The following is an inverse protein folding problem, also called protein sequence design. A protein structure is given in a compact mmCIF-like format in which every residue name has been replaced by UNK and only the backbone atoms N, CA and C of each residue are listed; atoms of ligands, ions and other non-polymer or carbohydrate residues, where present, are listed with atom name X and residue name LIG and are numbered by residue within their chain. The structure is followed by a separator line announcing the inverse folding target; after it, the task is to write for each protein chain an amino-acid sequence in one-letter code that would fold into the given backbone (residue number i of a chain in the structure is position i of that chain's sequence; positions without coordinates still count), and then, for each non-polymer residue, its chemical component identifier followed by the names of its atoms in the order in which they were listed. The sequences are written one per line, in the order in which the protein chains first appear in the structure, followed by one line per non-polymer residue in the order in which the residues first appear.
data_IF_096176931003
#
_entry.id   IF_096176931003
#
_cell.length_a   1.000
_cell.length_b   1.000
_cell.length_c   1.000
_cell.angle_alpha   90.00
_cell.angle_beta   90.00
_cell.angle_gamma   90.00
#
_symmetry.space_group_name_H-M   'P 1'
#
loop_
_entity.id
_entity.type
_entity.pdbx_description
1 polymer ?
#
# COMPACT_ATOMS: atom_id res chain seq x y z
N UNK A 1 -1.54 -43.04 79.68
CA UNK A 1 -1.68 -43.15 77.90
C UNK A 1 -1.07 -41.85 77.61
N UNK A 2 0.37 -42.22 76.56
CA UNK A 2 1.20 -41.52 76.06
C UNK A 2 1.13 -41.34 74.52
N UNK A 3 1.06 -40.04 73.66
CA UNK A 3 1.18 -40.38 72.58
C UNK A 3 2.68 -39.60 71.89
N UNK A 4 3.00 -40.31 71.02
CA UNK A 4 4.59 -40.23 70.01
C UNK A 4 4.08 -40.55 68.62
N UNK A 5 4.90 -39.74 68.03
CA UNK A 5 4.78 -39.72 66.61
C UNK A 5 6.59 -39.80 65.99
N UNK A 6 6.74 -40.55 65.26
CA UNK A 6 7.90 -41.14 64.90
C UNK A 6 8.32 -41.06 63.32
N UNK A 7 9.19 -40.32 62.49
CA UNK A 7 9.41 -40.72 61.38
C UNK A 7 10.30 -42.01 60.80
N UNK A 8 9.91 -42.28 60.32
CA UNK A 8 10.63 -43.40 59.75
C UNK A 8 11.48 -43.44 58.92
N UNK A 9 12.56 -43.19 58.49
CA UNK A 9 13.52 -42.99 57.55
C UNK A 9 13.42 -43.87 56.71
N UNK A 10 12.93 -45.50 56.93
CA UNK A 10 12.96 -46.73 56.33
C UNK A 10 11.85 -46.45 55.44
N UNK A 11 10.77 -46.21 55.92
CA UNK A 11 9.26 -46.32 55.05
C UNK A 11 9.22 -44.80 54.48
N UNK A 12 9.74 -43.87 54.54
CA UNK A 12 9.00 -42.42 54.28
C UNK A 12 8.28 -41.96 55.09
N UNK A 13 7.44 -43.08 55.96
CA UNK A 13 6.13 -42.37 56.72
C UNK A 13 6.02 -42.25 58.16
N UNK A 14 5.09 -41.31 57.82
CA UNK A 14 5.04 -40.69 59.57
C UNK A 14 3.99 -41.77 60.66
N UNK A 15 4.44 -42.65 61.42
CA UNK A 15 3.25 -43.61 61.86
C UNK A 15 3.26 -42.65 63.10
N UNK A 16 2.19 -42.67 63.67
CA UNK A 16 1.55 -42.70 64.79
C UNK A 16 1.63 -43.79 65.70
N UNK A 17 1.80 -43.22 67.23
CA UNK A 17 1.63 -44.46 68.03
C UNK A 17 0.65 -44.21 68.91
N UNK A 18 -0.06 -44.90 69.51
CA UNK A 18 -0.82 -44.78 70.41
C UNK A 18 -0.66 -45.73 71.10
N UNK A 19 -0.34 -45.63 72.78
CA UNK A 19 -0.01 -46.82 73.85
C UNK A 19 -0.63 -46.07 75.35
N UNK A 20 -1.56 -47.09 75.46
CA UNK A 20 -2.55 -47.18 76.98
C UNK A 20 -2.33 -48.31 77.49
N UNK A 21 -1.92 -48.20 78.81
CA UNK A 21 -1.60 -49.29 79.63
C UNK A 21 -3.04 -49.87 80.38
N UNK A 22 -2.96 -51.03 80.22
CA UNK A 22 -4.25 -51.54 81.00
C UNK A 22 -4.45 -51.56 82.32
N UNK A 23 -5.30 -52.44 82.89
CA UNK A 23 -5.20 -52.46 84.33
C UNK A 23 -4.71 -53.41 85.08
N UNK A 24 -4.31 -54.56 83.89
CA UNK A 24 -3.78 -56.09 84.61
C UNK A 24 -2.26 -55.61 84.28
N UNK A 25 -1.51 -54.37 84.12
CA UNK A 25 0.28 -53.92 83.71
C UNK A 25 0.48 -54.22 82.27
N UNK A 26 -0.28 -55.03 81.29
CA UNK A 26 0.11 -54.65 80.03
C UNK A 26 -0.20 -53.24 79.29
N UNK A 27 1.12 -52.99 78.08
CA UNK A 27 0.66 -52.38 77.60
C UNK A 27 0.12 -52.42 76.09
N UNK A 28 -1.29 -51.99 75.85
CA UNK A 28 -1.11 -51.79 74.22
C UNK A 28 -0.98 -50.96 73.83
N UNK A 29 -0.49 -51.29 72.76
CA UNK A 29 0.70 -49.75 71.35
C UNK A 29 -0.62 -50.29 70.14
N UNK A 30 -0.58 -49.27 69.92
CA UNK A 30 -1.64 -49.21 68.31
C UNK A 30 -0.42 -48.20 67.78
N UNK A 31 -0.36 -49.13 66.03
CA UNK A 31 0.77 -48.11 65.51
C UNK A 31 -0.37 -48.03 64.06
N UNK A 32 -0.23 -46.75 63.85
CA UNK A 32 -1.41 -46.15 62.25
C UNK A 32 -0.39 -45.88 61.86
N UNK A 33 0.03 -46.17 60.18
CA UNK A 33 0.48 -45.08 59.37
C UNK A 33 -0.26 -44.30 58.86
N UNK A 34 0.03 -43.17 58.74
CA UNK A 34 -0.40 -41.59 58.10
C UNK A 34 0.70 -41.37 56.63
N UNK A 35 -0.34 -41.91 55.55
CA UNK A 35 0.10 -41.57 54.12
C UNK A 35 0.52 -40.35 54.39
N UNK A 36 1.17 -39.64 54.49
CA UNK A 36 1.70 -38.18 54.41
C UNK A 36 1.17 -37.50 52.68
N UNK A 37 -0.06 -36.55 52.72
CA UNK A 37 -0.72 -36.04 51.91
C UNK A 37 -0.16 -35.47 50.98
N UNK A 38 1.36 -34.95 51.48
CA UNK A 38 2.26 -34.89 50.57
C UNK A 38 2.77 -36.28 48.83
N UNK A 39 2.45 -37.50 49.77
CA UNK A 39 2.98 -38.68 48.78
C UNK A 39 1.36 -39.10 48.23
N UNK A 40 0.46 -38.47 48.01
CA UNK A 40 -0.43 -38.83 47.48
C UNK A 40 -0.86 -38.01 46.27
N UNK A 41 0.04 -36.60 47.16
CA UNK A 41 -0.17 -35.42 45.85
C UNK A 41 0.95 -35.25 44.95
N UNK A 42 2.21 -36.41 45.37
CA UNK A 42 2.73 -36.04 44.45
C UNK A 42 2.59 -37.74 43.21
N UNK A 43 1.86 -38.50 43.91
CA UNK A 43 1.01 -39.74 42.92
C UNK A 43 0.25 -39.43 42.12
N UNK A 44 -0.75 -38.43 42.39
CA UNK A 44 -1.81 -37.20 41.37
C UNK A 44 -1.14 -36.78 40.69
N UNK A 45 0.00 -36.07 40.59
CA UNK A 45 0.99 -35.21 39.91
C UNK A 45 1.47 -35.77 38.74
N UNK A 46 2.04 -36.74 38.99
CA UNK A 46 2.37 -37.57 37.48
C UNK A 46 1.45 -38.15 36.29
N UNK A 47 0.65 -38.68 36.67
CA UNK A 47 -0.89 -38.78 35.63
C UNK A 47 -1.33 -37.62 35.06
N UNK A 48 -1.65 -36.68 36.06
CA UNK A 48 -1.89 -35.05 35.48
C UNK A 48 -0.96 -34.50 34.83
N UNK A 49 0.53 -34.61 34.77
CA UNK A 49 1.50 -34.21 33.86
C UNK A 49 1.62 -34.52 32.53
N UNK A 50 0.80 -36.71 32.46
CA UNK A 50 0.99 -37.07 31.31
C UNK A 50 0.07 -37.26 30.24
N UNK A 51 -1.38 -36.68 30.76
CA UNK A 51 -2.41 -36.47 30.08
C UNK A 51 -2.28 -34.97 29.59
N UNK A 52 -1.44 -33.93 30.59
CA UNK A 52 -0.82 -31.96 30.12
C UNK A 52 -0.45 -32.65 28.62
N UNK A 53 0.76 -33.43 28.73
CA UNK A 53 2.14 -33.68 27.42
C UNK A 53 1.44 -34.62 26.74
N UNK A 54 0.33 -34.85 27.10
CA UNK A 54 -0.32 -36.25 25.55
C UNK A 54 -1.36 -34.80 25.23
N UNK A 55 -1.77 -34.09 25.62
CA UNK A 55 -2.53 -32.41 24.87
C UNK A 55 -2.03 -32.19 24.11
N UNK A 56 -0.69 -31.65 24.59
CA UNK A 56 0.06 -30.79 24.24
C UNK A 56 0.78 -31.15 22.70
N UNK A 57 0.71 -32.55 23.08
CA UNK A 57 1.33 -33.25 21.51
C UNK A 57 0.29 -33.32 20.33
N UNK A 58 -1.12 -33.87 20.66
CA UNK A 58 -1.76 -34.05 20.08
C UNK A 58 -1.92 -32.65 19.50
N UNK A 59 -2.30 -31.52 20.41
CA UNK A 59 -2.63 -30.37 20.08
C UNK A 59 -2.07 -29.72 18.85
N UNK A 60 -0.51 -30.05 18.97
CA UNK A 60 0.31 -29.56 18.13
C UNK A 60 0.40 -30.60 17.11
N UNK A 61 -0.05 -31.72 16.69
CA UNK A 61 -0.21 -32.44 15.36
C UNK A 61 -1.41 -31.85 14.83
N UNK A 62 -2.28 -31.78 15.54
CA UNK A 62 -3.80 -31.06 14.90
C UNK A 62 -3.63 -29.55 14.09
N UNK A 63 -2.73 -29.26 15.17
CA UNK A 63 -2.41 -27.67 14.65
C UNK A 63 -1.76 -27.71 13.28
N UNK A 64 -1.04 -28.27 12.88
CA UNK A 64 -0.04 -28.74 12.03
C UNK A 64 -0.55 -29.16 10.78
N UNK A 65 -1.11 -30.25 11.19
CA UNK A 65 -2.25 -31.26 9.99
C UNK A 65 -3.14 -30.41 9.27
N UNK A 66 -4.14 -29.15 10.44
CA UNK A 66 -4.68 -28.47 10.31
C UNK A 66 -4.36 -27.25 8.84
N UNK A 67 -3.15 -26.79 9.65
CA UNK A 67 -2.19 -25.61 8.99
C UNK A 67 -1.78 -26.35 7.34
N UNK A 68 -1.31 -27.49 7.11
CA UNK A 68 -0.70 -28.04 6.20
C UNK A 68 -2.43 -28.39 5.16
N UNK A 69 -3.24 -28.52 5.51
CA UNK A 69 -4.37 -28.48 4.72
C UNK A 69 -5.55 -27.86 4.46
N UNK A 70 -5.00 -26.64 5.33
CA UNK A 70 -6.21 -25.77 4.86
C UNK A 70 -4.97 -24.24 4.25
N UNK A 71 -4.49 -24.06 5.22
CA UNK A 71 -3.68 -22.56 5.23
C UNK A 71 -2.55 -22.87 4.26
N UNK A 72 -1.98 -23.79 3.70
CA UNK A 72 -0.61 -23.80 2.65
C UNK A 72 -1.53 -23.83 1.39
N UNK A 73 -2.61 -24.72 1.07
CA UNK A 73 -3.27 -24.27 -0.03
C UNK A 73 -3.68 -23.00 -0.20
N UNK A 74 -4.09 -22.78 0.66
CA UNK A 74 -4.71 -20.87 0.61
C UNK A 74 -3.67 -19.75 0.34
N UNK A 75 -2.45 -20.32 0.76
CA UNK A 75 -1.41 -19.43 1.00
C UNK A 75 -0.77 -19.77 -0.97
N UNK A 76 -0.98 -20.50 -1.45
CA UNK A 76 -0.74 -20.94 -2.19
C UNK A 76 -1.10 -20.16 -3.55
N UNK A 77 -2.62 -19.86 -3.98
CA UNK A 77 -3.67 -19.62 -4.59
C UNK A 77 -2.56 -18.44 -5.52
N UNK A 78 -2.89 -18.85 -6.90
CA UNK A 78 -2.43 -18.02 -7.73
C UNK A 78 -3.25 -16.90 -8.34
N UNK A 79 -3.39 -15.57 -7.70
CA UNK A 79 -4.19 -14.63 -7.89
C UNK A 79 -4.18 -13.99 -9.57
N UNK A 80 -3.03 -14.27 -10.26
CA UNK A 80 -2.92 -13.59 -11.76
C UNK A 80 -3.84 -14.79 -12.29
N UNK A 81 -4.20 -15.73 -12.24
CA UNK A 81 -4.75 -17.00 -12.90
C UNK A 81 -5.80 -18.33 -11.95
N UNK A 82 -6.95 -17.46 -11.57
CA UNK A 82 -7.76 -17.53 -10.06
C UNK A 82 -8.51 -18.65 -10.78
N UNK A 83 -8.69 -19.11 -11.82
CA UNK A 83 -9.49 -20.38 -12.59
C UNK A 83 -8.76 -21.66 -12.55
N UNK A 84 -7.08 -21.62 -12.88
CA UNK A 84 -6.41 -22.78 -12.45
C UNK A 84 -6.00 -23.12 -11.63
N UNK A 85 -6.64 -22.57 -10.72
CA UNK A 85 -6.01 -23.43 -9.01
C UNK A 85 -7.10 -24.48 -8.52
N UNK A 86 -6.60 -25.46 -8.44
CA UNK A 86 -7.00 -26.81 -7.95
C UNK A 86 -7.45 -26.73 -6.23
N UNK A 87 -8.52 -25.12 -5.59
CA UNK A 87 -8.68 -25.17 -4.85
C UNK A 87 -10.03 -25.90 -4.50
N UNK A 88 -10.50 -26.15 -3.38
CA UNK A 88 -11.59 -26.69 -2.48
C UNK A 88 -13.14 -26.19 -3.60
N UNK A 89 -13.90 -26.58 -4.03
CA UNK A 89 -14.74 -26.82 -4.56
C UNK A 89 -16.07 -25.16 -4.05
N UNK A 90 -16.01 -25.03 -2.79
CA UNK A 90 -15.91 -23.91 -2.09
C UNK A 90 -15.85 -22.81 -2.16
N UNK A 91 -14.30 -22.83 -2.54
CA UNK A 91 -13.80 -21.47 -3.17
C UNK A 91 -13.94 -21.06 -4.38
N UNK A 92 -14.74 -21.86 -5.36
CA UNK A 92 -14.60 -21.53 -7.02
C UNK A 92 -16.03 -20.64 -6.93
N UNK A 93 -17.10 -19.85 -5.66
CA UNK A 93 -17.40 -18.61 -6.05
C UNK A 93 -16.88 -17.14 -6.40
N UNK A 94 -15.77 -17.17 -4.89
CA UNK A 94 -15.07 -16.60 -4.60
C UNK A 94 -13.88 -16.46 -5.71
N UNK A 95 -13.02 -17.05 -5.94
CA UNK A 95 -11.89 -17.41 -7.48
C UNK A 95 -12.97 -16.84 -8.81
N UNK A 96 -14.06 -17.03 -8.91
CA UNK A 96 -14.55 -16.46 -10.08
C UNK A 96 -15.10 -14.94 -10.12
N UNK A 97 -15.17 -14.28 -8.98
CA UNK A 97 -15.61 -12.99 -8.25
C UNK A 97 -14.14 -12.24 -8.63
N UNK A 98 -13.07 -13.07 -7.96
CA UNK A 98 -11.77 -11.90 -8.04
C UNK A 98 -11.28 -12.13 -9.61
N UNK A 99 -11.43 -13.08 -9.99
CA UNK A 99 -11.09 -13.17 -11.99
C UNK A 99 -11.61 -12.17 -12.57
N UNK A 100 -12.98 -11.65 -12.41
CA UNK A 100 -14.15 -10.84 -13.03
C UNK A 100 -13.42 -9.61 -12.26
N UNK A 101 -13.50 -9.29 -11.29
CA UNK A 101 -12.57 -7.90 -11.48
C UNK A 101 -11.36 -7.86 -11.77
N UNK A 102 -10.57 -9.06 -11.90
CA UNK A 102 -8.90 -8.89 -12.45
C UNK A 102 -9.46 -8.63 -13.61
N UNK A 103 -10.03 -8.98 -14.62
CA UNK A 103 -10.07 -8.49 -16.41
C UNK A 103 -10.99 -7.72 -16.15
N UNK A 104 -11.98 -6.92 -15.30
CA UNK A 104 -12.26 -5.49 -15.15
C UNK A 104 -11.31 -4.36 -15.03
N UNK A 105 -10.64 -4.62 -13.70
CA UNK A 105 -9.03 -4.14 -13.72
C UNK A 105 -8.35 -3.90 -14.85
N UNK A 106 -7.88 -4.96 -15.55
CA UNK A 106 -7.41 -4.91 -16.56
C UNK A 106 -7.86 -3.94 -17.98
N UNK A 107 -9.23 -4.43 -18.33
CA UNK A 107 -10.08 -3.45 -19.20
C UNK A 107 -9.83 -2.27 -18.82
N UNK A 108 -9.81 -1.55 -17.78
CA UNK A 108 -10.11 0.00 -17.71
C UNK A 108 -8.74 0.22 -17.26
N UNK A 109 -7.26 -0.17 -17.03
CA UNK A 109 -5.93 -0.06 -17.42
C UNK A 109 -6.01 0.18 -19.03
N UNK A 110 -6.56 -0.85 -19.31
CA UNK A 110 -6.16 -0.62 -21.10
C UNK A 110 -6.82 0.53 -21.77
N UNK A 111 -7.84 0.74 -21.21
CA UNK A 111 -8.28 1.90 -21.95
C UNK A 111 -8.10 3.41 -21.50
N UNK A 112 -7.83 2.96 -20.06
CA UNK A 112 -6.52 4.52 -19.67
C UNK A 112 -5.27 4.75 -20.29
N UNK A 113 -4.61 3.55 -21.13
CA UNK A 113 -3.33 3.72 -21.46
C UNK A 113 -4.07 4.13 -22.77
N UNK A 114 -4.61 3.78 -23.90
CA UNK A 114 -5.21 4.07 -25.14
C UNK A 114 -5.49 5.69 -24.64
N UNK A 115 -6.61 6.00 -23.72
CA UNK A 115 -6.46 7.42 -24.39
C UNK A 115 -5.45 8.14 -23.74
N UNK A 116 -4.37 7.86 -23.02
CA UNK A 116 -3.43 8.38 -22.60
C UNK A 116 -2.51 8.64 -23.92
N UNK A 117 -1.92 7.22 -24.66
CA UNK A 117 -1.36 7.05 -25.82
C UNK A 117 -2.34 8.07 -26.88
N UNK A 118 -3.39 8.13 -27.20
CA UNK A 118 -4.06 9.10 -27.79
C UNK A 118 -3.65 10.87 -27.41
N UNK A 119 -3.86 10.83 -26.60
CA UNK A 119 -3.48 12.57 -26.09
C UNK A 119 -2.23 12.74 -26.15
N UNK A 120 -1.17 11.51 -26.38
CA UNK A 120 0.20 12.19 -26.26
C UNK A 120 0.26 11.89 -28.03
N UNK A 121 -0.18 11.35 -28.82
CA UNK A 121 -0.25 11.00 -30.22
C UNK A 121 -0.72 12.25 -31.05
N UNK A 122 -2.02 13.29 -30.35
CA UNK A 122 -2.66 14.07 -31.07
C UNK A 122 -1.49 15.33 -30.77
N UNK A 123 -1.14 15.53 -29.48
CA UNK A 123 -0.08 16.61 -28.82
C UNK A 123 0.92 16.74 -29.46
N UNK A 124 1.88 15.39 -29.67
CA UNK A 124 3.11 14.76 -30.55
C UNK A 124 2.82 15.30 -32.11
N UNK A 125 1.69 15.50 -32.35
CA UNK A 125 1.47 15.92 -34.00
C UNK A 125 1.14 17.52 -34.28
N UNK A 126 0.78 18.32 -33.10
CA UNK A 126 0.57 19.44 -33.86
C UNK A 126 2.12 20.19 -33.69
N UNK A 127 2.13 21.26 -34.56
CA UNK A 127 2.98 22.39 -34.73
C UNK A 127 2.84 23.28 -33.63
N UNK A 128 2.32 23.58 -32.79
CA UNK A 128 1.70 24.46 -31.48
C UNK A 128 2.39 23.71 -30.75
N UNK A 129 2.87 25.09 -29.59
CA UNK A 129 3.84 24.36 -28.59
C UNK A 129 2.85 24.65 -27.70
N UNK A 130 2.61 23.21 -27.32
CA UNK A 130 1.70 22.85 -25.80
C UNK A 130 2.48 22.68 -24.48
N UNK A 131 2.35 23.66 -23.34
CA UNK A 131 2.76 22.72 -21.91
C UNK A 131 1.53 23.01 -20.73
N UNK A 132 1.55 22.19 -20.71
CA UNK A 132 0.20 22.15 -19.28
C UNK A 132 1.40 22.08 -17.78
N UNK A 133 1.18 23.05 -16.83
CA UNK A 133 1.41 23.24 -16.00
C UNK A 133 0.54 22.66 -14.64
N UNK A 134 1.30 22.43 -13.67
CA UNK A 134 0.16 22.24 -12.45
C UNK A 134 -0.07 23.79 -11.96
N UNK A 135 -0.64 23.76 -10.46
CA UNK A 135 -1.29 24.62 -8.96
C UNK A 135 0.32 25.66 -9.29
N UNK A 136 1.27 24.59 -9.13
CA UNK A 136 2.68 25.23 -8.80
C UNK A 136 3.48 25.87 -9.71
N UNK A 137 3.33 25.76 -10.60
CA UNK A 137 3.84 26.12 -12.53
C UNK A 137 5.19 24.99 -12.95
N UNK A 138 4.99 23.12 -11.79
CA UNK A 138 5.77 22.40 -12.64
C UNK A 138 4.85 21.73 -14.05
N UNK A 139 5.79 21.57 -14.71
CA UNK A 139 5.84 20.54 -16.30
C UNK A 139 4.92 19.64 -15.94
N UNK A 140 3.57 19.29 -16.26
CA UNK A 140 2.97 17.83 -16.00
C UNK A 140 3.22 17.45 -17.28
N UNK A 141 2.85 18.19 -18.93
CA UNK A 141 3.84 18.01 -20.25
C UNK A 141 4.14 18.72 -21.02
N UNK A 142 4.51 18.52 -22.01
CA UNK A 142 4.89 19.61 -23.02
C UNK A 142 5.29 18.87 -24.75
N UNK A 143 4.72 19.30 -24.88
CA UNK A 143 4.43 18.86 -26.52
C UNK A 143 5.57 19.17 -27.54
N UNK A 144 6.45 18.38 -28.31
CA UNK A 144 7.81 18.23 -28.94
C UNK A 144 8.13 19.46 -30.03
N UNK A 145 7.16 20.03 -30.16
CA UNK A 145 7.19 21.53 -30.84
C UNK A 145 7.53 22.48 -29.64
N UNK A 146 7.03 22.64 -27.99
CA UNK A 146 7.07 23.52 -27.27
C UNK A 146 8.61 22.97 -26.68
N UNK A 147 9.49 21.71 -26.71
CA UNK A 147 10.86 21.50 -26.40
C UNK A 147 11.95 22.13 -27.01
N UNK A 148 11.20 22.09 -28.79
CA UNK A 148 12.03 22.67 -29.61
C UNK A 148 12.30 24.37 -29.63
N UNK A 149 10.87 24.92 -29.28
CA UNK A 149 10.70 26.23 -28.81
C UNK A 149 11.57 27.07 -27.47
N UNK A 150 11.39 25.73 -26.69
CA UNK A 150 11.83 26.34 -25.18
C UNK A 150 13.67 25.48 -25.25
N UNK A 151 14.02 25.30 -25.92
CA UNK A 151 15.27 24.17 -26.00
C UNK A 151 15.35 23.04 -24.65
N UNK A 152 14.03 22.88 -24.65
CA UNK A 152 13.79 21.92 -23.08
C UNK A 152 13.88 20.34 -24.10
N UNK A 153 14.37 19.04 -23.00
CA UNK A 153 14.30 18.02 -23.21
C UNK A 153 13.20 17.56 -22.38
N UNK A 154 13.08 15.91 -22.73
CA UNK A 154 11.49 15.49 -21.90
C UNK A 154 11.70 15.67 -20.45
N UNK A 155 13.14 15.35 -20.25
CA UNK A 155 13.44 15.63 -18.57
C UNK A 155 12.60 16.77 -18.19
N UNK A 156 12.31 17.47 -18.82
CA UNK A 156 11.84 19.08 -18.12
C UNK A 156 10.59 18.49 -16.96
N UNK A 157 9.91 17.25 -17.46
CA UNK A 157 8.88 16.99 -16.75
C UNK A 157 8.65 16.75 -14.97
N UNK A 158 7.89 17.55 -14.67
CA UNK A 158 7.76 17.53 -13.17
C UNK A 158 8.76 18.61 -13.02
N UNK A 159 9.86 19.44 -13.68
CA UNK A 159 10.34 20.76 -12.92
C UNK A 159 9.75 21.70 -13.28
N UNK A 160 9.78 22.66 -12.69
CA UNK A 160 9.32 24.24 -12.91
C UNK A 160 9.62 24.88 -13.69
N UNK A 161 7.92 25.55 -14.61
CA UNK A 161 8.52 25.61 -16.04
C UNK A 161 9.87 27.11 -16.20
N UNK A 162 9.94 28.16 -15.38
CA UNK A 162 10.41 28.80 -15.01
C UNK A 162 12.08 28.35 -14.99
N UNK A 163 12.28 27.35 -14.87
CA UNK A 163 13.81 26.79 -15.21
C UNK A 163 14.33 26.26 -16.73
N UNK A 164 13.42 26.09 -17.24
CA UNK A 164 13.21 26.59 -19.28
C UNK A 164 12.87 27.63 -19.95
N UNK A 165 12.39 28.66 -19.19
CA UNK A 165 11.55 29.76 -19.73
C UNK A 165 11.66 30.59 -18.72
N UNK A 166 12.98 32.19 -18.87
CA UNK A 166 12.97 32.94 -18.14
C UNK A 166 12.26 34.44 -18.09
N UNK A 167 11.89 34.49 -19.02
CA UNK A 167 11.35 35.83 -19.46
C UNK A 167 10.15 36.49 -18.64
N UNK A 168 10.70 37.40 -18.77
CA UNK A 168 9.85 37.86 -17.48
C UNK A 168 8.32 38.41 -18.15
N UNK A 169 8.24 38.27 -19.59
CA UNK A 169 6.82 38.40 -20.34
C UNK A 169 6.41 37.57 -20.20
N UNK A 170 6.42 36.33 -20.28
CA UNK A 170 5.98 34.93 -20.38
C UNK A 170 5.42 35.03 -18.65
N UNK A 171 6.33 35.34 -17.85
CA UNK A 171 6.21 34.75 -16.22
C UNK A 171 5.35 35.84 -15.69
N UNK A 172 5.07 36.93 -16.28
CA UNK A 172 3.69 38.38 -15.97
C UNK A 172 2.44 37.54 -16.29
N UNK A 173 2.77 37.19 -17.92
CA UNK A 173 1.59 36.69 -18.65
C UNK A 173 0.99 35.33 -17.69
N UNK A 174 2.07 34.76 -17.46
CA UNK A 174 1.42 33.43 -16.33
C UNK A 174 0.81 33.49 -15.13
N UNK A 175 1.10 34.13 -14.88
CA UNK A 175 0.96 35.23 -13.29
C UNK A 175 -0.70 36.04 -13.42
N UNK A 176 -0.59 36.91 -14.33
CA UNK A 176 -2.04 37.26 -15.10
C UNK A 176 -2.87 36.63 -15.32
N UNK A 177 -2.80 35.39 -16.33
CA UNK A 177 -3.60 34.25 -16.26
C UNK A 177 -4.20 33.15 -14.73
N UNK A 178 -2.91 33.29 -13.98
CA UNK A 178 -3.69 33.05 -12.47
C UNK A 178 -4.75 33.78 -11.82
N UNK A 179 -4.67 35.06 -12.09
CA UNK A 179 -5.58 36.23 -11.57
C UNK A 179 -6.65 36.34 -12.15
N UNK A 180 -6.86 36.52 -13.65
CA UNK A 180 -7.71 36.78 -14.49
C UNK A 180 -8.01 35.68 -15.19
N UNK A 181 -7.98 34.34 -15.26
CA UNK A 181 -8.22 32.99 -15.85
C UNK A 181 -7.64 32.92 -17.23
N UNK A 182 -7.01 34.00 -17.90
CA UNK A 182 -6.56 33.80 -19.10
C UNK A 182 -5.53 35.31 -19.97
N UNK A 183 -4.63 35.26 -20.40
CA UNK A 183 -3.39 36.01 -20.69
C UNK A 183 -2.85 35.78 -22.41
N UNK A 184 -2.54 36.63 -22.91
CA UNK A 184 -2.27 37.14 -24.69
C UNK A 184 -0.44 37.58 -24.00
N UNK A 185 0.59 36.80 -24.55
CA UNK A 185 1.74 37.89 -24.51
C UNK A 185 2.17 37.31 -26.29
N UNK A 186 3.12 38.13 -27.01
CA UNK A 186 3.88 37.80 -27.71
C UNK A 186 4.92 38.31 -27.40
N UNK A 187 6.06 37.27 -27.82
CA UNK A 187 7.52 37.25 -27.81
C UNK A 187 8.20 36.84 -29.14
N UNK A 188 9.54 36.95 -28.88
CA UNK A 188 10.40 36.64 -30.20
C UNK A 188 11.49 35.91 -30.20
N UNK A 189 11.26 34.79 -30.68
CA UNK A 189 12.42 33.63 -30.44
C UNK A 189 12.91 33.46 -31.83
N UNK A 190 14.28 33.45 -31.58
CA UNK A 190 15.34 32.66 -32.84
C UNK A 190 15.02 33.16 -34.07
N UNK A 191 14.59 34.43 -34.38
CA UNK A 191 13.91 35.29 -35.11
C UNK A 191 12.65 34.92 -35.88
N UNK A 192 11.68 34.18 -35.02
CA UNK A 192 10.42 34.38 -35.08
C UNK A 192 9.46 34.99 -34.38
N UNK A 193 8.13 35.29 -34.70
CA UNK A 193 7.50 35.64 -33.94
C UNK A 193 6.63 34.81 -33.11
N UNK A 194 6.04 34.82 -32.06
CA UNK A 194 5.55 33.54 -31.12
C UNK A 194 4.59 34.17 -30.65
N UNK A 195 3.03 33.96 -30.78
CA UNK A 195 1.68 34.30 -29.77
C UNK A 195 1.59 32.89 -28.85
N UNK A 196 1.98 33.65 -27.27
CA UNK A 196 1.61 32.76 -26.38
C UNK A 196 0.15 32.87 -25.64
N UNK A 197 -1.31 31.59 -25.62
CA UNK A 197 -1.93 32.13 -25.17
C UNK A 197 -1.87 31.11 -23.88
N UNK A 198 -2.49 31.82 -22.73
CA UNK A 198 -1.74 31.06 -21.77
C UNK A 198 -3.32 30.92 -20.82
N UNK A 199 -3.93 30.01 -20.43
CA UNK A 199 -5.01 29.95 -19.94
C UNK A 199 -5.28 29.32 -18.68
N UNK A 200 -5.89 29.41 -17.17
CA UNK A 200 -5.95 28.59 -16.42
C UNK A 200 -6.59 27.43 -16.19
N UNK A 201 -6.53 26.51 -15.85
CA UNK A 201 -7.54 25.40 -16.03
C UNK A 201 -8.40 25.35 -14.59
N UNK A 202 -9.43 24.96 -14.48
CA UNK A 202 -10.23 24.51 -13.30
C UNK A 202 -11.22 23.75 -13.44
N UNK A 203 -11.21 22.79 -12.53
CA UNK A 203 -12.36 21.63 -12.02
C UNK A 203 -12.76 21.99 -11.42
N UNK A 204 -14.24 22.05 -11.18
CA UNK A 204 -15.69 22.10 -9.85
C UNK A 204 -15.17 23.39 -9.00
N UNK A 205 -14.69 24.61 -9.77
CA UNK A 205 -14.43 25.83 -9.27
C UNK A 205 -12.82 25.95 -8.63
N UNK A 206 -12.05 24.88 -8.76
CA UNK A 206 -10.83 24.93 -8.18
C UNK A 206 -9.83 24.83 -9.09
N UNK A 207 -8.59 25.87 -9.62
CA UNK A 207 -7.71 25.52 -10.09
C UNK A 207 -6.65 24.37 -10.38
N UNK A 208 -6.72 23.97 -11.09
CA UNK A 208 -5.48 22.64 -11.08
C UNK A 208 -4.45 23.07 -12.09
N UNK A 209 -4.45 23.64 -12.75
CA UNK A 209 -3.02 23.94 -13.74
C UNK A 209 -3.16 25.43 -14.70
N UNK A 210 -2.23 25.63 -15.54
CA UNK A 210 -2.10 26.16 -16.07
C UNK A 210 -1.90 25.93 -17.71
N UNK A 211 -2.76 26.32 -19.21
CA UNK A 211 -1.83 25.70 -20.57
C UNK A 211 -1.84 26.54 -20.88
N UNK A 212 -0.23 26.43 -21.57
CA UNK A 212 0.54 27.59 -22.14
C UNK A 212 0.64 26.92 -23.74
N UNK A 213 -0.23 27.49 -24.54
CA UNK A 213 -0.11 27.27 -26.36
C UNK A 213 1.14 28.46 -26.66
N UNK A 214 1.80 28.46 -27.68
CA UNK A 214 2.42 29.10 -28.46
C UNK A 214 2.51 28.88 -29.93
N UNK A 215 1.62 29.84 -30.95
CA UNK A 215 1.49 29.52 -32.07
C UNK A 215 2.88 30.69 -32.86
N UNK A 216 3.40 30.63 -33.82
CA UNK A 216 3.89 30.96 -34.66
C UNK A 216 3.33 31.62 -35.71
N UNK A 217 3.65 33.07 -35.49
CA UNK A 217 2.53 33.94 -36.18
C UNK A 217 3.68 34.90 -36.77
N UNK A 218 4.99 34.44 -37.32
CA UNK A 218 5.51 34.96 -38.52
C UNK A 218 5.63 35.27 -39.35
N UNK A 219 4.61 34.60 -40.04
CA UNK A 219 4.45 34.88 -41.58
C UNK A 219 2.99 35.92 -41.53
N UNK A 220 1.86 36.02 -40.36
CA UNK A 220 0.97 36.61 -40.03
C UNK A 220 1.32 38.40 -40.46
N UNK A 221 2.35 38.32 -38.88
CA UNK A 221 3.12 39.57 -38.82
C UNK A 221 3.76 40.30 -40.01
N UNK A 222 4.54 39.27 -40.78
CA UNK A 222 5.02 39.58 -42.13
C UNK A 222 3.74 40.15 -43.08
N UNK A 223 2.90 39.43 -43.35
CA UNK A 223 2.04 40.21 -44.20
C UNK A 223 0.74 41.22 -43.87
N UNK A 224 0.85 41.40 -42.52
CA UNK A 224 0.15 42.20 -41.79
C UNK A 224 0.84 43.40 -41.95
N UNK A 225 2.33 43.43 -41.79
CA UNK A 225 3.09 44.47 -42.15
C UNK A 225 3.04 45.03 -43.30
N UNK A 226 3.13 44.21 -44.09
CA UNK A 226 3.19 44.48 -45.83
C UNK A 226 1.83 44.97 -46.51
N UNK A 227 0.57 44.69 -45.91
CA UNK A 227 -0.51 45.06 -45.91
C UNK A 227 -0.36 46.85 -45.29
N UNK A 228 -0.37 47.09 -44.44
CA UNK A 228 -0.34 48.11 -43.42
C UNK A 228 1.16 49.42 -44.63
N UNK A 229 2.41 49.00 -44.95
CA UNK A 229 3.11 49.43 -45.99
C UNK A 229 2.00 49.76 -46.90
N UNK A 230 1.80 49.28 -47.64
CA UNK A 230 0.83 49.46 -48.94
C UNK A 230 -0.39 50.24 -48.88
N UNK A 231 -0.94 50.34 -47.76
CA UNK A 231 -2.55 51.17 -47.78
C UNK A 231 -1.75 52.30 -46.90
N UNK A 232 -0.61 52.78 -46.57
CA UNK A 232 0.15 54.15 -45.91
C UNK A 232 1.10 54.99 -47.34
N UNK A 233 0.61 54.11 -48.28
CA UNK A 233 1.86 55.28 -49.55
C UNK A 233 0.78 55.16 -50.68
#
# INVERSE_FOLDING_TARGET
TGESTRYSSTLMEKTMYYAQRLDDGTVLRISISRATVGMIAVGMIQPLLIVLIVALILSGLLARRLSRRIVDPLNSLDLEHPLDNDAYEELSPLLKRIHRQHVEIQMQLRELREKTDEFTQITGSMREGLVLLDEHGSILSISAAAQALFGADAQCVGRDFLTIERSHEISAAIQAAADDGHSEVRAERAGRIYQFDISRIASDGKPIGTVILAFDITEQEFAERNRREFTAN
#
